data_IF_935936853499
#
_entry.id   IF_935936853499
#
_cell.length_a   1.000
_cell.length_b   1.000
_cell.length_c   1.000
_cell.angle_alpha   90.00
_cell.angle_beta   90.00
_cell.angle_gamma   90.00
#
_symmetry.space_group_name_H-M   'P 1'
#
loop_
_entity.id
_entity.type
_entity.pdbx_description
1 polymer ?
#
# COMPACT_ATOMS: atom_id res chain seq x y z
N UNK A 1 4.27 -18.73 10.69
CA UNK A 1 2.60 -18.47 10.53
C UNK A 1 3.17 -16.75 10.35
N UNK A 2 2.45 -16.12 9.59
CA UNK A 2 3.20 -14.52 9.11
C UNK A 2 2.33 -13.53 10.08
N UNK A 3 2.63 -13.25 10.92
CA UNK A 3 1.93 -12.37 11.91
C UNK A 3 2.60 -10.84 11.25
N UNK A 4 1.12 -10.35 10.22
CA UNK A 4 1.31 -8.78 9.97
C UNK A 4 1.43 -8.22 11.05
N UNK A 5 2.46 -7.34 11.27
CA UNK A 5 2.54 -6.53 12.08
C UNK A 5 1.63 -5.27 12.38
N UNK A 6 0.83 -5.40 13.05
CA UNK A 6 -0.01 -4.23 12.86
C UNK A 6 0.55 -3.01 13.74
N UNK A 7 0.63 -2.21 13.20
CA UNK A 7 0.89 -0.92 13.82
C UNK A 7 -0.42 -0.18 14.35
N UNK A 8 -1.01 -0.69 15.22
CA UNK A 8 -1.99 -0.06 15.97
C UNK A 8 -1.06 0.52 17.38
N UNK A 9 -1.09 1.84 16.29
CA UNK A 9 -1.07 2.96 17.62
C UNK A 9 -2.13 4.52 17.52
N UNK A 10 -3.06 4.22 17.67
CA UNK A 10 -3.90 4.97 17.85
C UNK A 10 -4.61 6.15 16.64
N UNK A 11 -3.70 6.21 15.66
CA UNK A 11 -3.66 6.99 15.20
C UNK A 11 -4.70 5.92 13.26
N UNK A 12 -5.27 6.94 13.18
CA UNK A 12 -6.76 6.92 11.74
C UNK A 12 -5.76 6.28 10.85
N UNK A 13 -6.66 5.62 9.88
CA UNK A 13 -6.67 5.10 8.67
C UNK A 13 -5.49 6.02 8.29
N UNK A 14 -4.24 5.01 7.53
CA UNK A 14 -3.18 5.58 6.88
C UNK A 14 -3.38 6.64 5.47
N UNK A 15 -4.50 6.36 4.83
CA UNK A 15 -5.01 7.14 3.25
C UNK A 15 -5.90 8.01 3.90
N UNK A 16 -6.80 7.73 4.52
CA UNK A 16 -8.02 8.83 4.82
C UNK A 16 -8.19 9.56 6.34
N UNK A 17 -7.14 9.15 6.91
CA UNK A 17 -7.17 9.60 8.53
C UNK A 17 -8.09 9.69 9.05
N UNK A 18 -9.45 8.43 9.11
CA UNK A 18 -10.27 8.57 9.63
C UNK A 18 -10.11 7.18 10.56
N UNK A 19 -11.21 7.12 11.79
CA UNK A 19 -11.37 6.20 12.51
C UNK A 19 -11.70 5.35 12.25
N UNK A 20 -10.93 4.34 11.53
CA UNK A 20 -10.61 2.75 10.90
C UNK A 20 -9.55 2.13 10.64
N UNK A 21 -9.47 0.57 10.56
CA UNK A 21 -7.81 0.48 10.36
C UNK A 21 -7.77 0.29 9.19
N UNK A 22 -7.02 0.76 8.54
CA UNK A 22 -5.99 0.83 7.12
C UNK A 22 -6.88 -0.20 6.11
N UNK A 23 -6.79 -1.50 6.42
CA UNK A 23 -7.26 -2.89 5.64
C UNK A 23 -8.55 -2.31 5.00
N UNK A 24 -9.53 -1.95 6.05
CA UNK A 24 -11.11 -1.68 6.19
C UNK A 24 -11.23 -0.71 5.48
N UNK A 25 -10.55 0.70 4.80
CA UNK A 25 -10.55 1.65 4.06
C UNK A 25 -11.23 1.58 2.70
N UNK A 26 -12.63 1.64 2.65
CA UNK A 26 -13.44 2.08 1.52
C UNK A 26 -12.61 2.63 0.25
N UNK A 27 -11.31 3.35 0.64
CA UNK A 27 -10.88 4.07 -0.36
C UNK A 27 -10.43 2.91 -1.55
N UNK A 28 -10.96 3.57 -2.97
CA UNK A 28 -10.25 2.31 -4.43
C UNK A 28 -8.95 2.82 -4.38
N UNK A 29 -8.50 1.54 -4.93
CA UNK A 29 -7.12 1.60 -5.47
C UNK A 29 -5.85 2.86 -5.81
N UNK A 30 -6.51 3.30 -6.68
CA UNK A 30 -6.31 4.86 -7.36
C UNK A 30 -5.96 5.62 -5.93
N UNK A 31 -7.34 5.63 -5.50
CA UNK A 31 -7.15 7.28 -4.41
C UNK A 31 -6.12 7.27 -3.68
N UNK A 32 -6.17 5.82 -2.87
CA UNK A 32 -4.79 5.39 -2.68
C UNK A 32 -3.27 5.56 -3.02
N UNK A 33 -3.22 5.12 -4.30
CA UNK A 33 -2.22 5.51 -4.53
C UNK A 33 -2.01 7.42 -4.88
N UNK A 34 -2.57 7.95 -5.20
CA UNK A 34 -2.81 9.13 -5.09
C UNK A 34 -2.31 9.81 -3.60
N UNK A 35 -3.23 9.36 -2.79
CA UNK A 35 -2.95 9.75 -1.43
C UNK A 35 -1.41 9.44 -0.90
N UNK A 36 -0.55 8.12 -1.64
CA UNK A 36 1.10 7.82 -0.63
C UNK A 36 1.60 8.82 -1.97
N UNK A 37 1.02 8.85 -2.84
CA UNK A 37 1.99 9.97 -3.90
C UNK A 37 2.39 11.28 -3.05
N UNK A 38 0.82 11.99 -3.33
CA UNK A 38 0.61 12.83 -2.75
C UNK A 38 1.58 13.63 -1.10
N UNK A 39 1.53 12.39 -0.21
CA UNK A 39 2.34 12.34 0.70
C UNK A 39 3.85 11.91 1.04
N UNK A 40 4.30 11.62 -0.14
CA UNK A 40 5.83 10.80 -0.61
C UNK A 40 6.13 9.98 0.43
N UNK A 41 5.72 8.99 0.26
CA UNK A 41 5.35 7.83 0.97
C UNK A 41 5.97 6.76 0.68
N UNK A 42 7.08 6.22 0.51
CA UNK A 42 7.14 4.50 0.01
C UNK A 42 6.06 3.27 -0.39
N UNK A 43 5.66 3.17 -1.32
CA UNK A 43 4.61 2.41 -2.48
C UNK A 43 4.72 1.01 -1.49
N UNK A 44 5.57 0.68 -0.87
CA UNK A 44 6.11 -0.53 -0.42
C UNK A 44 5.73 -1.00 1.06
N UNK A 45 5.83 0.16 1.63
CA UNK A 45 6.15 -0.06 3.29
C UNK A 45 5.08 1.27 3.65
N UNK A 46 4.69 2.52 2.89
CA UNK A 46 4.15 3.69 3.32
C UNK A 46 4.99 4.53 4.43
N UNK A 47 6.04 4.05 4.63
CA UNK A 47 7.04 4.83 4.89
C UNK A 47 7.42 6.10 4.26
N UNK A 48 7.43 7.27 4.81
CA UNK A 48 7.86 8.55 4.28
C UNK A 48 9.67 8.86 4.42
N UNK A 49 10.28 7.98 5.41
CA UNK A 49 11.86 8.14 5.17
C UNK A 49 12.57 8.12 3.65
N UNK A 50 11.56 6.93 2.80
CA UNK A 50 12.49 6.94 1.71
C UNK A 50 11.55 5.89 0.70
N UNK A 51 11.70 6.10 -0.47
CA UNK A 51 11.21 5.38 -1.70
C UNK A 51 11.05 4.08 -1.61
N UNK A 52 9.96 3.51 -2.96
CA UNK A 52 9.72 2.50 -3.23
C UNK A 52 11.00 1.33 -3.78
N UNK A 53 11.85 2.00 -4.70
CA UNK A 53 13.76 1.67 -5.44
C UNK A 53 14.47 1.13 -4.21
N UNK A 54 14.58 1.99 -2.97
CA UNK A 54 15.18 1.72 -1.89
C UNK A 54 14.72 0.75 -1.12
N UNK A 55 13.59 0.68 -1.30
CA UNK A 55 12.99 -0.19 -0.15
C UNK A 55 13.30 -1.67 0.06
N UNK A 56 13.83 -2.15 1.58
CA UNK A 56 14.45 -3.52 1.04
C UNK A 56 13.05 -4.44 1.12
N UNK A 57 11.98 -3.99 1.70
CA UNK A 57 10.65 -5.18 2.24
C UNK A 57 10.21 -5.88 0.54
N UNK A 58 9.50 -6.74 0.60
CA UNK A 58 9.32 -7.62 -0.62
C UNK A 58 8.78 -7.09 -1.30
N UNK A 59 8.80 -7.14 -2.87
CA UNK A 59 7.43 -6.64 -3.82
C UNK A 59 5.88 -6.99 -3.39
N UNK A 60 5.34 -7.03 -4.58
CA UNK A 60 4.17 -7.54 -4.31
C UNK A 60 3.88 -8.63 -4.66
N UNK A 61 3.41 -9.30 -3.68
CA UNK A 61 2.99 -10.85 -4.07
C UNK A 61 1.90 -10.91 -4.98
N UNK A 62 1.11 -9.77 -5.76
CA UNK A 62 0.32 -10.27 -6.64
C UNK A 62 0.71 -9.99 -8.03
N UNK A 63 1.78 -8.94 -8.20
CA UNK A 63 2.20 -9.20 -9.51
C UNK A 63 3.82 -8.65 -9.50
N UNK A 64 4.27 -8.98 -8.40
CA UNK A 64 5.68 -9.02 -8.12
C UNK A 64 6.41 -7.21 -8.50
N UNK A 65 5.77 -6.48 -8.71
CA UNK A 65 6.26 -4.61 -8.63
C UNK A 65 6.46 -4.30 -7.25
N UNK A 66 7.41 -2.83 -7.62
CA UNK A 66 7.72 -2.24 -6.04
C UNK A 66 6.56 -1.60 -5.47
N UNK A 67 5.73 -2.17 -5.16
CA UNK A 67 4.08 -1.65 -4.04
C UNK A 67 3.91 -2.67 -2.79
N UNK A 68 2.82 -2.15 -2.00
CA UNK A 68 2.33 -2.87 -1.40
C UNK A 68 1.04 -3.70 -1.76
N UNK A 69 0.51 -4.31 -1.52
CA UNK A 69 -0.61 -5.05 -2.25
C UNK A 69 -1.87 -3.98 -1.99
N UNK A 70 -2.12 -3.45 -0.66
CA UNK A 70 -3.22 -2.23 -0.46
C UNK A 70 -3.24 -1.33 -1.66
N UNK A 71 -2.70 -1.25 -2.61
CA UNK A 71 -2.19 -0.45 -3.87
C UNK A 71 -2.05 -1.13 -5.58
N UNK A 72 -2.34 -2.91 -5.45
CA UNK A 72 -2.42 -3.07 -6.45
C UNK A 72 -2.95 -3.17 -7.49
N UNK A 73 -2.72 -2.65 -8.69
CA UNK A 73 -4.28 -2.73 -9.63
C UNK A 73 -4.02 -3.87 -10.25
N UNK A 74 -3.45 -4.84 -10.30
CA UNK A 74 -3.37 -6.02 -10.87
C UNK A 74 -4.39 -6.92 -10.07
N UNK A 75 -5.13 -6.32 -9.32
CA UNK A 75 -6.09 -7.23 -8.63
C UNK A 75 -7.31 -6.53 -9.34
N UNK A 76 -7.50 -5.57 -9.80
CA UNK A 76 -8.65 -4.86 -10.29
C UNK A 76 -8.35 -5.44 -12.04
N UNK A 77 -7.41 -5.18 -12.70
CA UNK A 77 -7.53 -5.25 -13.98
C UNK A 77 -6.96 -6.94 -14.53
N UNK A 78 -7.70 -8.12 -14.92
CA UNK A 78 -7.15 -9.54 -15.04
C UNK A 78 -6.23 -9.43 -16.76
N UNK A 79 -6.17 -8.07 -17.32
CA UNK A 79 -5.52 -8.49 -18.91
C UNK A 79 -3.96 -7.67 -18.69
N UNK A 80 -3.66 -7.01 -17.62
CA UNK A 80 -2.30 -6.44 -17.73
C UNK A 80 -0.70 -6.48 -17.41
N UNK A 81 -0.83 -7.72 -16.50
CA UNK A 81 0.35 -7.95 -15.78
C UNK A 81 1.58 -9.11 -16.77
N UNK A 82 0.80 -9.37 -17.41
CA UNK A 82 1.49 -10.49 -18.18
C UNK A 82 2.28 -9.91 -19.48
N UNK A 83 3.74 -9.53 -19.28
CA UNK A 83 4.88 -9.05 -20.41
C UNK A 83 5.91 -9.89 -20.38
#
# INVERSE_FOLDING_TARGET
METGNQHGSSAGCLFCHKSHPTDSCSLSVLDRIRIVSEQKRCYKCFDPDHWSYKCQKPNCPNCGQNHHEYICLALFDPISYKN
#
